data_IF_437399083749
#
_entry.id   IF_437399083749
#
_cell.length_a   1.000
_cell.length_b   1.000
_cell.length_c   1.000
_cell.angle_alpha   90.00
_cell.angle_beta   90.00
_cell.angle_gamma   90.00
#
_symmetry.space_group_name_H-M   'P 1'
#
loop_
_entity.id
_entity.type
_entity.pdbx_description
1 polymer ?
#
# COMPACT_ATOMS: atom_id res chain seq x y z
N UNK A 1 6.05 16.90 -9.78
CA UNK A 1 6.66 15.50 -9.00
C UNK A 1 7.26 16.24 -7.43
N UNK A 2 6.09 16.01 -6.29
CA UNK A 2 6.57 16.36 -4.95
C UNK A 2 7.33 15.35 -4.55
N UNK A 3 8.62 14.66 -4.64
CA UNK A 3 9.29 14.17 -4.05
C UNK A 3 9.96 14.84 -2.44
N UNK A 4 8.80 14.80 -1.54
CA UNK A 4 8.93 15.32 -0.40
C UNK A 4 9.32 14.19 0.89
N UNK A 5 10.12 14.31 1.61
CA UNK A 5 9.67 13.68 2.76
C UNK A 5 8.44 13.24 3.68
N UNK A 6 7.42 13.04 3.39
CA UNK A 6 6.59 12.77 3.87
C UNK A 6 6.37 11.54 5.00
N UNK A 7 5.56 12.53 6.07
CA UNK A 7 5.34 12.24 7.38
C UNK A 7 4.14 11.53 7.74
N UNK A 8 4.05 10.38 8.51
CA UNK A 8 2.86 10.23 9.54
C UNK A 8 2.46 10.66 10.21
N UNK A 9 1.00 11.25 10.54
CA UNK A 9 0.28 11.42 11.61
C UNK A 9 -0.48 10.34 12.55
N UNK A 10 0.29 9.01 12.98
CA UNK A 10 -0.24 8.42 13.33
C UNK A 10 -1.26 8.27 14.39
N UNK A 11 -1.21 9.64 15.07
CA UNK A 11 -2.41 9.89 15.91
C UNK A 11 -3.54 10.88 15.54
N UNK A 12 -3.63 10.95 14.20
CA UNK A 12 -4.89 10.84 13.39
C UNK A 12 -5.54 10.28 13.34
N UNK A 13 -4.78 8.52 12.54
CA UNK A 13 -5.32 7.66 11.82
C UNK A 13 -6.67 6.80 13.07
N UNK A 14 -7.22 6.11 12.43
CA UNK A 14 -8.24 5.76 13.15
C UNK A 14 -8.28 4.78 14.44
N UNK A 15 -8.85 4.59 15.45
CA UNK A 15 -8.16 3.93 16.36
C UNK A 15 -7.78 2.48 16.04
N UNK A 16 -8.66 2.03 15.50
CA UNK A 16 -8.34 0.84 14.88
C UNK A 16 -6.85 0.31 14.07
N UNK A 17 -6.28 1.15 13.70
CA UNK A 17 -5.61 1.19 12.75
C UNK A 17 -4.21 1.61 13.56
N UNK A 18 -4.59 2.75 14.78
CA UNK A 18 -3.35 3.06 15.86
C UNK A 18 -3.07 1.51 16.25
N UNK A 19 -4.55 1.00 16.73
CA UNK A 19 -4.16 -0.38 17.69
C UNK A 19 -3.26 -1.69 16.68
N UNK A 20 -3.48 -1.58 15.51
CA UNK A 20 -3.12 -2.53 14.59
C UNK A 20 -1.66 -2.13 14.87
N UNK A 21 -1.30 -1.17 14.47
CA UNK A 21 0.43 -0.30 14.54
C UNK A 21 1.04 -0.63 15.69
N UNK A 22 0.33 -0.77 16.89
CA UNK A 22 0.39 -1.19 18.34
C UNK A 22 1.13 -2.70 18.76
N UNK A 23 0.15 -3.31 17.65
CA UNK A 23 -0.40 -4.91 17.54
C UNK A 23 -0.73 -5.37 18.89
N UNK A 24 -2.10 -4.43 18.75
CA UNK A 24 -3.02 -4.70 19.97
C UNK A 24 -3.89 -5.13 19.81
N UNK A 25 -4.72 -6.82 20.81
CA UNK A 25 -5.98 -6.96 20.33
C UNK A 25 -6.81 -6.56 21.22
N UNK A 26 -7.95 -6.11 21.31
CA UNK A 26 -8.60 -5.60 22.27
C UNK A 26 -9.50 -6.91 23.21
N UNK A 27 -9.29 -8.12 23.11
CA UNK A 27 -9.59 -8.86 23.74
C UNK A 27 -8.29 -9.58 24.31
N UNK A 28 -7.31 -9.89 23.81
CA UNK A 28 -5.78 -10.54 24.71
C UNK A 28 -5.20 -9.96 25.26
N UNK A 29 -5.09 -8.11 25.01
CA UNK A 29 -4.24 -7.63 25.34
C UNK A 29 -5.01 -6.33 25.97
N UNK A 30 -6.01 -6.87 27.13
CA UNK A 30 -7.45 -5.98 27.63
C UNK A 30 -6.83 -4.66 28.73
N UNK A 31 -5.78 -5.14 29.06
CA UNK A 31 -5.06 -3.89 29.94
C UNK A 31 -4.33 -2.83 29.19
N UNK A 32 -3.59 -3.55 28.29
CA UNK A 32 -2.62 -2.47 27.33
C UNK A 32 -3.46 -1.95 26.66
N UNK A 33 -4.91 -2.61 26.08
CA UNK A 33 -5.41 -1.58 24.93
C UNK A 33 -6.21 -0.71 25.68
N UNK A 34 -6.89 -0.86 26.92
CA UNK A 34 -7.53 0.16 27.68
C UNK A 34 -6.88 1.26 28.27
N UNK A 35 -5.29 1.17 28.61
CA UNK A 35 -4.40 1.87 28.83
C UNK A 35 -4.16 2.95 27.30
N UNK A 36 -4.21 2.51 26.15
CA UNK A 36 -4.60 2.94 24.92
C UNK A 36 -5.25 3.74 25.13
N UNK A 37 -6.86 3.39 24.77
CA UNK A 37 -8.03 4.00 24.73
C UNK A 37 -7.75 5.70 25.87
N UNK A 38 -7.42 4.86 26.98
CA UNK A 38 -7.27 6.01 28.05
C UNK A 38 -6.33 7.39 27.58
N UNK A 39 -4.96 6.83 27.06
CA UNK A 39 -4.38 7.64 26.44
C UNK A 39 -4.49 8.38 25.22
N UNK A 40 -5.41 8.06 24.38
CA UNK A 40 -5.74 8.81 23.30
C UNK A 40 -7.27 9.73 24.09
N UNK A 41 -7.88 9.36 24.85
CA UNK A 41 -8.48 10.58 25.76
C UNK A 41 -8.04 11.43 26.49
N UNK A 42 -6.91 11.13 26.68
CA UNK A 42 -6.37 12.75 27.09
C UNK A 42 -5.43 12.84 26.29
N UNK A 43 -4.88 12.54 25.49
CA UNK A 43 -4.18 13.08 24.29
C UNK A 43 -4.57 14.70 24.17
N UNK A 44 -6.14 14.01 23.82
CA UNK A 44 -7.04 15.44 23.16
C UNK A 44 -6.19 15.42 21.44
N UNK A 45 -5.85 16.72 21.41
CA UNK A 45 -5.30 17.31 19.92
C UNK A 45 -3.54 17.51 20.18
N UNK A 46 -2.81 16.60 21.19
CA UNK A 46 -1.64 16.15 21.03
C UNK A 46 -0.93 15.58 20.60
N UNK A 47 0.14 16.03 19.48
CA UNK A 47 0.58 14.94 18.03
C UNK A 47 1.73 15.66 18.51
N UNK A 48 2.20 15.30 19.78
CA UNK A 48 3.61 15.15 20.11
C UNK A 48 3.89 13.61 20.68
N UNK A 49 4.71 13.08 20.28
CA UNK A 49 4.59 11.58 20.62
C UNK A 49 5.84 11.51 22.18
N UNK A 50 6.61 12.55 21.86
CA UNK A 50 7.38 13.09 23.55
C UNK A 50 6.63 12.93 24.48
N UNK A 51 5.59 13.33 24.33
CA UNK A 51 4.99 14.09 25.33
C UNK A 51 4.33 12.95 25.81
N UNK A 52 3.75 12.13 24.60
CA UNK A 52 2.75 11.07 24.99
C UNK A 52 3.78 9.74 26.16
N UNK A 53 4.90 9.64 25.76
CA UNK A 53 6.10 8.86 25.90
C UNK A 53 6.22 9.50 28.04
N UNK A 54 6.37 10.72 27.63
CA UNK A 54 6.71 10.91 29.27
C UNK A 54 5.16 10.84 29.97
N UNK A 55 4.30 10.88 29.12
CA UNK A 55 2.86 10.47 30.35
C UNK A 55 2.96 9.05 30.53
N UNK A 56 3.43 8.01 29.65
CA UNK A 56 3.24 6.64 29.23
C UNK A 56 3.99 6.53 30.52
N UNK A 57 5.42 7.01 30.60
CA UNK A 57 6.54 6.21 31.63
C UNK A 57 6.15 6.70 33.49
N UNK A 58 5.21 7.96 33.48
CA UNK A 58 4.87 8.39 34.79
C UNK A 58 3.55 8.00 35.46
N UNK A 59 2.71 7.20 34.20
CA UNK A 59 1.67 6.54 34.64
C UNK A 59 1.54 5.41 35.43
N UNK A 60 0.09 4.65 35.09
CA UNK A 60 0.38 3.23 35.72
C UNK A 60 1.41 1.95 35.12
N UNK A 61 0.78 1.02 35.85
CA UNK A 61 2.03 -0.31 35.53
C UNK A 61 1.46 -1.01 33.97
N UNK A 62 0.24 -0.44 33.55
CA UNK A 62 -0.43 -0.89 32.19
C UNK A 62 0.28 0.13 31.03
N UNK A 63 0.46 1.22 31.18
CA UNK A 63 0.66 2.32 30.56
C UNK A 63 2.13 2.02 30.08
N UNK A 64 3.15 2.05 31.58
CA UNK A 64 4.67 1.76 31.48
C UNK A 64 4.71 0.35 30.73
N UNK A 65 3.78 -0.50 30.87
CA UNK A 65 3.89 -1.37 30.02
C UNK A 65 3.74 -1.62 28.17
N UNK A 66 2.87 -0.36 28.04
CA UNK A 66 2.28 -0.18 26.62
C UNK A 66 3.69 0.66 26.29
N UNK A 67 4.41 1.90 26.56
CA UNK A 67 5.90 2.17 26.40
C UNK A 67 6.06 1.21 26.35
N UNK A 68 6.74 0.11 27.00
CA UNK A 68 7.45 -0.84 26.77
C UNK A 68 7.29 -1.73 25.49
N UNK A 69 5.96 -1.67 24.98
CA UNK A 69 5.83 -2.38 23.40
C UNK A 69 6.21 -1.45 22.52
N UNK A 70 5.47 0.17 22.59
CA UNK A 70 5.91 0.93 21.45
C UNK A 70 7.71 0.63 21.04
N UNK A 71 8.32 0.70 22.37
CA UNK A 71 9.98 0.71 22.47
C UNK A 71 10.19 -0.51 21.81
N UNK A 72 9.65 -2.10 21.76
CA UNK A 72 9.94 -2.89 21.45
C UNK A 72 9.93 -3.05 20.03
N UNK A 73 8.78 -2.48 19.67
CA UNK A 73 8.47 -2.36 18.10
C UNK A 73 9.15 -1.39 17.40
N UNK A 74 10.04 -0.59 18.02
CA UNK A 74 10.91 -0.06 16.80
C UNK A 74 10.46 1.45 16.60
N UNK A 75 8.91 1.54 17.51
CA UNK A 75 8.26 2.60 16.84
C UNK A 75 8.74 4.57 17.06
N UNK A 76 9.69 4.33 18.14
CA UNK A 76 10.24 5.79 18.80
C UNK A 76 11.37 6.11 17.61
N UNK A 77 11.42 5.45 16.95
CA UNK A 77 13.31 5.69 15.92
C UNK A 77 12.48 5.33 14.35
N UNK A 78 11.18 5.25 14.08
CA UNK A 78 10.41 5.22 12.94
C UNK A 78 10.95 6.89 12.50
N UNK A 79 11.06 6.87 10.96
CA UNK A 79 11.14 8.04 10.08
C UNK A 79 9.92 8.78 9.90
N UNK A 80 8.85 8.12 10.04
CA UNK A 80 7.15 8.48 9.58
C UNK A 80 6.51 9.75 10.82
N UNK A 81 7.62 9.72 11.70
CA UNK A 81 7.18 10.61 12.70
C UNK A 81 7.20 11.80 12.41
N UNK A 82 6.88 12.75 11.47
CA UNK A 82 7.05 14.41 11.00
C UNK A 82 6.46 15.02 11.89
N UNK A 83 6.71 15.62 12.92
CA UNK A 83 6.61 16.67 14.26
C UNK A 83 5.50 17.84 13.12
N UNK A 84 6.11 18.90 12.57
CA UNK A 84 5.08 19.38 11.59
C UNK A 84 4.98 19.69 10.12
N UNK A 85 5.31 18.35 9.53
CA UNK A 85 5.31 18.49 8.16
C UNK A 85 3.63 17.90 7.67
N UNK A 86 3.32 18.18 6.46
CA UNK A 86 2.01 17.45 6.49
C UNK A 86 2.14 16.02 6.07
N UNK A 87 0.82 15.09 6.36
CA UNK A 87 1.31 13.82 6.22
C UNK A 87 1.19 13.48 4.87
N UNK A 88 1.77 12.09 4.43
CA UNK A 88 1.11 11.39 3.36
C UNK A 88 -0.36 11.98 2.66
N UNK A 89 -1.13 11.49 3.70
CA UNK A 89 -2.76 11.69 3.23
C UNK A 89 -2.94 13.34 3.09
N UNK A 90 -2.24 14.20 3.69
CA UNK A 90 -2.57 15.23 3.63
C UNK A 90 -1.81 15.55 2.24
N UNK A 91 -0.61 15.38 1.68
CA UNK A 91 -0.21 15.70 0.45
C UNK A 91 -1.08 14.89 -0.57
N UNK A 92 -1.72 13.71 -0.78
CA UNK A 92 -2.10 12.66 -1.88
C UNK A 92 -3.30 13.50 -2.08
N UNK A 93 -4.09 14.08 -1.28
CA UNK A 93 -5.38 14.62 -1.26
C UNK A 93 -5.50 15.93 -1.74
N UNK A 94 -3.98 16.89 -1.64
CA UNK A 94 -4.05 18.08 -1.52
C UNK A 94 -4.43 18.92 -3.22
N UNK A 95 -4.65 17.87 -4.19
CA UNK A 95 -5.37 18.28 -5.39
C UNK A 95 -4.21 18.74 -6.61
N UNK A 96 -2.75 18.54 -5.73
CA UNK A 96 -1.83 18.83 -6.77
C UNK A 96 -1.56 18.22 -8.09
N UNK A 97 -2.70 17.29 -8.30
CA UNK A 97 -2.49 16.43 -9.70
C UNK A 97 -1.75 14.73 -10.19
N UNK A 98 -0.66 14.86 -9.49
CA UNK A 98 0.21 13.81 -9.32
C UNK A 98 1.13 13.83 -7.75
N UNK A 99 0.86 12.21 -6.98
CA UNK A 99 1.30 12.74 -6.26
C UNK A 99 2.55 10.96 -6.18
N UNK A 100 3.95 10.90 -5.46
CA UNK A 100 4.13 9.84 -5.36
C UNK A 100 4.62 9.55 -4.35
N UNK A 101 4.33 8.33 -3.49
CA UNK A 101 4.89 8.18 -2.29
C UNK A 101 5.90 6.68 -2.51
N UNK A 102 6.86 6.91 -2.16
CA UNK A 102 8.53 5.97 -1.80
C UNK A 102 8.12 5.15 -0.97
N UNK A 103 7.48 4.00 -0.97
CA UNK A 103 7.34 2.96 0.22
C UNK A 103 9.22 2.10 0.25
N UNK A 104 10.10 2.45 -0.46
CA UNK A 104 11.23 1.75 -0.03
C UNK A 104 12.03 2.81 1.03
N UNK A 105 12.98 1.67 1.23
CA UNK A 105 13.98 2.56 2.14
C UNK A 105 14.01 2.27 3.93
N UNK A 106 13.10 1.73 4.14
CA UNK A 106 12.86 1.54 5.71
C UNK A 106 12.94 0.57 5.90
N UNK A 107 13.47 0.41 7.28
CA UNK A 107 14.44 -0.18 8.17
C UNK A 107 13.08 -1.36 8.93
N UNK A 108 11.96 -0.84 9.11
CA UNK A 108 10.81 -1.55 9.44
C UNK A 108 9.77 -1.55 8.52
N UNK A 109 9.10 -2.99 8.10
CA UNK A 109 8.06 -3.27 7.34
C UNK A 109 6.68 -2.12 7.65
N UNK A 110 6.19 -2.57 8.65
CA UNK A 110 5.08 -1.79 9.80
C UNK A 110 5.71 -0.61 9.17
N UNK A 111 6.13 0.29 8.86
CA UNK A 111 6.46 1.80 9.04
C UNK A 111 5.82 1.88 7.90
N UNK A 112 5.93 1.64 6.37
CA UNK A 112 5.37 2.10 5.20
C UNK A 112 4.19 1.55 5.29
N UNK A 113 3.90 0.50 5.61
CA UNK A 113 2.78 0.02 5.51
C UNK A 113 1.38 0.99 6.42
N UNK A 114 1.56 1.67 7.63
CA UNK A 114 1.07 2.87 8.11
C UNK A 114 1.06 3.79 7.39
N UNK A 115 2.10 4.58 6.83
CA UNK A 115 1.99 5.65 5.85
C UNK A 115 1.03 4.66 4.69
N UNK A 116 1.12 4.07 4.20
CA UNK A 116 -0.31 3.00 2.80
C UNK A 116 -1.75 2.90 3.28
N UNK A 117 -1.77 2.62 4.92
CA UNK A 117 -2.80 2.62 5.43
C UNK A 117 -3.73 4.18 5.81
N UNK A 118 -2.94 5.09 5.85
CA UNK A 118 -3.33 6.37 6.59
C UNK A 118 -3.87 6.93 5.26
N UNK A 119 -3.16 6.90 3.84
CA UNK A 119 -3.36 7.42 2.74
C UNK A 119 -5.00 6.53 2.09
N UNK A 120 -4.80 5.48 2.41
CA UNK A 120 -5.86 4.94 1.67
C UNK A 120 -7.25 5.05 3.02
N UNK A 121 -7.52 5.15 3.97
CA UNK A 121 -8.56 5.64 4.74
C UNK A 121 -8.96 7.03 4.79
N UNK A 122 -7.53 7.74 4.22
CA UNK A 122 -8.05 8.91 3.91
C UNK A 122 -8.93 9.18 2.96
N UNK A 123 -8.19 8.64 1.49
CA UNK A 123 -9.27 9.23 0.15
C UNK A 123 -10.55 7.95 0.26
N UNK A 124 -10.51 6.62 0.89
CA UNK A 124 -12.09 6.01 1.43
C UNK A 124 -12.89 7.17 2.42
N UNK A 125 -12.36 7.58 3.49
CA UNK A 125 -12.95 8.59 4.37
C UNK A 125 -13.66 9.88 3.50
N UNK A 126 -13.03 10.14 2.61
CA UNK A 126 -13.10 11.71 1.63
C UNK A 126 -14.30 11.56 0.49
N UNK A 127 -14.39 9.43 0.00
CA UNK A 127 -15.13 9.39 -1.08
C UNK A 127 -16.18 9.86 -1.48
N UNK A 128 -17.16 10.30 -0.67
CA UNK A 128 -18.35 11.19 -1.19
C UNK A 128 -17.99 12.51 -1.85
N UNK A 129 -16.64 13.28 -1.57
CA UNK A 129 -16.45 14.16 -2.59
C UNK A 129 -16.42 13.87 -3.84
N UNK A 130 -15.85 12.53 -4.04
CA UNK A 130 -15.60 12.28 -6.00
C UNK A 130 -14.84 12.66 -6.76
N UNK A 131 -14.32 13.10 -5.76
CA UNK A 131 -12.63 13.86 -6.50
C UNK A 131 -12.17 12.63 -6.97
N UNK A 132 -11.97 12.25 -8.08
CA UNK A 132 -11.62 11.59 -9.70
C UNK A 132 -9.96 11.13 -8.99
N UNK A 133 -9.49 9.94 -8.93
CA UNK A 133 -8.24 9.36 -8.00
C UNK A 133 -8.05 7.99 -8.63
N UNK A 134 -6.89 7.66 -9.22
CA UNK A 134 -6.61 6.47 -9.99
C UNK A 134 -5.24 6.21 -8.71
N UNK A 135 -4.92 5.19 -7.85
CA UNK A 135 -4.25 4.89 -7.64
C UNK A 135 -3.50 3.96 -8.55
N UNK A 136 -2.15 3.86 -8.67
CA UNK A 136 -1.07 3.42 -9.30
C UNK A 136 -0.17 2.57 -8.43
N UNK A 137 -0.60 1.40 -8.34
CA UNK A 137 0.07 0.36 -7.08
C UNK A 137 1.47 -0.35 -7.67
N UNK A 138 2.28 -0.08 -7.83
CA UNK A 138 3.66 -1.07 -8.44
C UNK A 138 4.37 -1.95 -7.14
N UNK A 139 4.79 -2.95 -7.93
CA UNK A 139 4.81 -4.20 -7.19
C UNK A 139 3.74 -4.46 -6.48
N UNK A 140 2.58 -4.61 -6.86
CA UNK A 140 1.23 -4.55 -6.21
C UNK A 140 1.12 -5.60 -5.02
N UNK A 141 1.92 -6.74 -5.37
CA UNK A 141 2.16 -8.26 -4.85
C UNK A 141 2.56 -8.11 -3.42
N UNK A 142 3.16 -6.70 -3.00
CA UNK A 142 3.77 -6.49 -1.51
C UNK A 142 2.22 -6.20 -0.97
N UNK A 143 1.71 -4.90 -1.11
CA UNK A 143 0.38 -4.56 -0.65
C UNK A 143 -0.63 -5.05 -0.94
N UNK A 144 -0.92 -6.33 -1.87
CA UNK A 144 -2.44 -7.10 -2.07
C UNK A 144 -2.06 -8.12 -2.03
N UNK A 145 -1.27 -8.63 -0.84
CA UNK A 145 -0.73 -9.81 -0.27
C UNK A 145 -2.57 -11.10 0.11
N UNK A 146 -2.20 -11.67 -0.54
CA UNK A 146 -3.54 -12.97 0.60
C UNK A 146 -2.76 -13.43 1.72
N UNK A 147 -2.14 -13.58 1.75
CA UNK A 147 -1.36 -14.06 3.14
C UNK A 147 -0.56 -12.46 4.15
N UNK A 148 -1.31 -11.76 4.24
CA UNK A 148 -0.72 -10.35 5.39
C UNK A 148 -0.26 -11.08 6.48
N UNK A 149 1.43 -9.82 6.73
CA UNK A 149 2.58 -10.67 7.61
C UNK A 149 2.12 -9.82 8.75
N UNK A 150 1.17 -9.12 9.06
CA UNK A 150 1.18 -8.43 10.47
C UNK A 150 -0.32 -7.56 10.29
N UNK A 151 -0.85 -7.30 11.09
CA UNK A 151 -2.06 -6.63 11.89
C UNK A 151 -2.37 -5.45 10.87
N UNK A 152 -1.12 -4.64 10.37
CA UNK A 152 -1.46 -3.15 9.66
C UNK A 152 -1.62 -3.80 8.12
N UNK A 153 -0.78 -4.81 7.88
CA UNK A 153 -0.82 -5.35 6.48
C UNK A 153 -2.23 -5.90 6.10
N UNK A 154 -2.90 -6.64 7.44
CA UNK A 154 -4.31 -7.04 7.14
C UNK A 154 -5.57 -5.42 6.96
N UNK A 155 -5.01 -4.89 7.56
CA UNK A 155 -6.07 -3.82 7.18
C UNK A 155 -6.06 -2.69 6.16
N UNK A 156 -4.51 -2.71 5.56
CA UNK A 156 -4.61 -2.42 4.57
C UNK A 156 -4.62 -3.19 2.85
N UNK A 157 -4.75 -4.20 3.39
CA UNK A 157 -5.67 -5.14 2.40
C UNK A 157 -6.84 -4.91 1.95
N UNK A 158 -7.49 -5.46 3.88
CA UNK A 158 -8.97 -5.00 3.48
C UNK A 158 -9.45 -3.68 3.03
N UNK A 159 -8.94 -2.63 3.44
CA UNK A 159 -8.92 -1.27 2.48
C UNK A 159 -8.80 -1.00 0.69
N UNK A 160 -8.21 -1.89 0.40
CA UNK A 160 -7.41 -2.16 -0.63
C UNK A 160 -8.91 -3.13 -1.40
N UNK A 161 -9.51 -4.07 -0.65
CA UNK A 161 -10.23 -5.08 -1.27
C UNK A 161 -11.59 -3.86 -1.69
N UNK A 162 -11.59 -3.12 -0.34
CA UNK A 162 -13.05 -2.33 -0.50
C UNK A 162 -12.97 -1.26 -1.87
N UNK A 163 -11.81 -0.75 -1.85
CA UNK A 163 -11.76 -0.01 -2.80
C UNK A 163 -11.38 -0.33 -4.59
N UNK A 164 -11.07 -1.58 -4.64
CA UNK A 164 -11.26 -2.28 -5.68
C UNK A 164 -12.92 -3.35 -5.69
N UNK A 165 -13.51 -3.11 -4.76
CA UNK A 165 -15.21 -3.45 -5.15
C UNK A 165 -15.97 -2.10 -5.03
N UNK A 166 -15.51 -1.26 -4.51
CA UNK A 166 -16.77 -0.30 -4.57
C UNK A 166 -16.23 1.10 -5.59
N UNK A 167 -15.42 1.31 -5.02
CA UNK A 167 -14.10 2.69 -5.24
C UNK A 167 -14.85 3.73 -6.84
N UNK A 168 -15.18 2.60 -7.46
CA UNK A 168 -15.73 2.66 -8.46
C UNK A 168 -16.89 4.02 -8.65
N UNK A 169 -17.33 3.56 -7.38
CA UNK A 169 -18.98 4.29 -7.62
C UNK A 169 -18.51 6.00 -7.09
N UNK A 170 -17.65 5.85 -6.54
CA UNK A 170 -16.74 7.61 -6.00
C UNK A 170 -15.59 7.89 -6.48
N UNK A 171 -15.41 7.33 -7.59
CA UNK A 171 -14.21 8.04 -8.77
C UNK A 171 -13.01 7.51 -8.26
N UNK A 172 -12.41 6.05 -7.43
CA UNK A 172 -11.75 5.65 -7.17
C UNK A 172 -11.31 4.54 -8.01
N UNK A 173 -9.57 4.77 -8.74
CA UNK A 173 -10.00 3.36 -9.81
C UNK A 173 -8.67 3.09 -9.20
N UNK A 174 -8.24 1.79 -9.23
CA UNK A 174 -6.78 0.81 -9.38
C UNK A 174 -6.39 0.38 -10.22
N UNK A 175 -5.11 0.69 -10.89
CA UNK A 175 -4.18 -0.04 -11.82
C UNK A 175 -2.79 -0.66 -10.65
N UNK A 176 -3.10 -2.04 -11.07
CA UNK A 176 -1.86 -2.42 -9.80
C UNK A 176 -0.88 -3.22 -11.22
N UNK A 177 0.49 -2.87 -11.25
CA UNK A 177 1.63 -3.14 -11.35
C UNK A 177 2.30 -4.39 -10.86
N UNK A 178 2.52 -5.78 -11.03
CA UNK A 178 3.05 -6.97 -10.64
C UNK A 178 3.58 -7.85 -11.61
N UNK A 179 4.66 -7.95 -10.75
CA UNK A 179 5.69 -9.60 -11.33
C UNK A 179 5.30 -11.39 -11.18
N UNK A 180 4.26 -10.79 -9.94
CA UNK A 180 3.39 -12.29 -9.30
C UNK A 180 2.45 -12.21 -9.29
N UNK A 181 1.12 -12.35 -10.10
CA UNK A 181 -0.04 -11.84 -10.29
C UNK A 181 -0.56 -12.97 -9.18
N UNK A 182 -0.03 -14.44 -9.27
CA UNK A 182 -0.46 -15.18 -8.08
C UNK A 182 -0.48 -15.06 -6.61
N UNK A 183 -0.03 -14.13 -6.84
CA UNK A 183 0.25 -13.50 -4.92
C UNK A 183 -0.62 -12.26 -4.34
N UNK A 184 -1.33 -11.63 -5.46
CA UNK A 184 -2.50 -10.89 -5.55
C UNK A 184 -3.45 -11.96 -4.67
N UNK A 185 -3.96 -10.90 -3.83
CA UNK A 185 -5.61 -11.31 -3.33
C UNK A 185 -6.77 -11.71 -4.67
N UNK A 186 -7.24 -12.69 -4.01
CA UNK A 186 -8.18 -12.87 -5.23
C UNK A 186 -9.19 -12.05 -5.15
N UNK A 187 -9.76 -11.89 -4.25
CA UNK A 187 -10.92 -10.24 -3.91
C UNK A 187 -10.03 -9.15 -4.77
N UNK A 188 -9.29 -9.08 -4.81
CA UNK A 188 -8.56 -7.70 -5.25
C UNK A 188 -8.70 -8.32 -6.79
N UNK A 189 -7.83 -8.76 -7.26
CA UNK A 189 -7.58 -9.26 -8.70
C UNK A 189 -8.81 -10.00 -9.58
N UNK A 190 -9.81 -10.50 -9.00
CA UNK A 190 -10.99 -10.51 -9.38
C UNK A 190 -11.79 -9.42 -9.65
N UNK A 191 -11.75 -8.05 -9.16
CA UNK A 191 -12.12 -6.61 -9.72
C UNK A 191 -11.66 -6.04 -10.83
N UNK A 192 -10.86 -6.17 -11.44
CA UNK A 192 -9.72 -5.77 -12.40
C UNK A 192 -10.48 -6.02 -13.86
N UNK A 193 -10.98 -5.51 -14.47
CA UNK A 193 -11.84 -5.25 -15.67
C UNK A 193 -11.12 -5.56 -16.80
N UNK A 194 -9.84 -5.35 -16.53
CA UNK A 194 -8.63 -4.88 -17.93
C UNK A 194 -7.59 -5.89 -17.55
N UNK A 195 -6.74 -6.09 -18.78
CA UNK A 195 -5.39 -7.47 -18.60
C UNK A 195 -4.76 -6.39 -19.66
N UNK A 196 -3.28 -5.29 -18.78
CA UNK A 196 -2.35 -5.79 -19.85
C UNK A 196 -0.82 -6.88 -19.31
N UNK A 197 -0.74 -7.69 -20.11
CA UNK A 197 0.18 -8.63 -19.94
C UNK A 197 1.03 -8.61 -20.62
N UNK A 198 2.55 -8.32 -20.22
CA UNK A 198 3.79 -8.55 -20.56
C UNK A 198 3.95 -9.94 -21.12
N UNK A 199 5.36 -10.07 -20.99
CA UNK A 199 6.33 -11.20 -20.81
C UNK A 199 5.90 -11.70 -19.22
N UNK A 200 5.72 -12.73 -19.20
CA UNK A 200 5.32 -13.90 -18.05
C UNK A 200 6.11 -15.01 -18.57
N UNK A 201 6.87 -15.74 -17.51
CA UNK A 201 7.70 -16.88 -17.27
C UNK A 201 7.40 -17.91 -16.79
N UNK A 202 6.45 -17.79 -15.75
CA UNK A 202 5.73 -18.38 -14.76
C UNK A 202 4.16 -19.00 -15.22
N UNK A 203 4.48 -20.85 -15.85
CA UNK A 203 3.33 -21.61 -16.09
C UNK A 203 2.32 -21.67 -14.91
N UNK A 204 2.45 -21.40 -13.49
CA UNK A 204 1.70 -20.97 -12.72
C UNK A 204 0.59 -20.16 -12.89
N UNK A 205 1.46 -18.46 -12.67
CA UNK A 205 0.79 -17.11 -13.14
C UNK A 205 0.08 -17.18 -14.27
N UNK A 206 0.57 -17.85 -15.36
CA UNK A 206 -0.41 -17.80 -16.74
C UNK A 206 -1.77 -18.73 -16.64
N UNK A 207 -1.30 -19.95 -15.64
CA UNK A 207 -3.24 -20.83 -15.49
C UNK A 207 -4.00 -19.97 -14.50
N UNK A 208 -3.38 -19.06 -13.34
CA UNK A 208 -4.50 -17.79 -12.45
C UNK A 208 -4.73 -17.50 -13.46
N UNK A 209 -3.60 -16.53 -14.19
CA UNK A 209 -4.53 -15.29 -14.54
C UNK A 209 -5.55 -16.03 -15.74
N UNK A 210 -5.67 -17.02 -16.42
CA UNK A 210 -6.33 -17.43 -17.55
C UNK A 210 -7.82 -17.96 -16.44
N UNK A 211 -7.73 -18.44 -14.53
CA UNK A 211 -8.90 -18.69 -14.22
C UNK A 211 -9.69 -17.22 -14.18
N UNK A 212 -8.51 -15.88 -14.05
CA UNK A 212 -9.21 -15.11 -13.04
C UNK A 212 -10.05 -14.09 -13.71
N UNK A 213 -9.33 -14.04 -15.42
CA UNK A 213 -9.07 -13.10 -16.55
C UNK A 213 -10.02 -13.97 -17.91
N UNK A 214 -11.22 -14.64 -17.52
CA UNK A 214 -12.07 -15.38 -18.22
C UNK A 214 -12.22 -14.94 -20.18
N UNK A 215 -12.39 -13.32 -19.83
CA UNK A 215 -12.28 -12.62 -21.01
C UNK A 215 -10.81 -12.79 -22.10
N UNK A 216 -9.58 -13.37 -21.32
CA UNK A 216 -8.77 -13.21 -22.30
C UNK A 216 -8.08 -14.51 -23.13
N UNK A 217 -8.08 -14.68 -23.98
CA UNK A 217 -8.27 -16.14 -24.75
C UNK A 217 -6.83 -17.18 -23.80
N UNK A 218 -7.00 -17.62 -23.40
CA UNK A 218 -6.06 -18.99 -23.17
C UNK A 218 -4.58 -18.91 -24.17
N UNK A 219 -4.72 -19.08 -24.90
CA UNK A 219 -3.79 -19.02 -26.22
C UNK A 219 -2.93 -18.08 -26.44
N UNK A 220 -3.53 -16.95 -26.01
CA UNK A 220 -2.47 -15.53 -26.21
C UNK A 220 -1.86 -15.30 -24.87
N UNK A 221 -2.56 -15.72 -23.81
CA UNK A 221 -2.20 -15.83 -22.44
C UNK A 221 -0.71 -16.57 -22.48
N UNK A 222 -0.78 -17.74 -23.34
CA UNK A 222 0.73 -19.03 -23.38
C UNK A 222 1.38 -18.25 -24.13
N UNK A 223 1.13 -17.32 -24.89
CA UNK A 223 2.03 -16.80 -25.68
C UNK A 223 2.88 -15.87 -25.24
N UNK A 224 2.01 -15.37 -24.20
CA UNK A 224 3.37 -14.41 -23.68
C UNK A 224 4.57 -14.69 -22.78
N UNK A 225 5.07 -15.78 -22.94
CA UNK A 225 5.97 -16.65 -22.75
C UNK A 225 6.93 -16.12 -23.83
N UNK A 226 6.52 -16.06 -24.96
CA UNK A 226 7.48 -15.80 -25.97
C UNK A 226 7.42 -13.89 -26.50
N UNK A 227 6.92 -13.31 -25.75
CA UNK A 227 7.10 -11.59 -25.99
C UNK A 227 8.33 -11.32 -26.02
N UNK A 228 8.45 -10.47 -26.32
CA UNK A 228 10.07 -9.70 -26.94
C UNK A 228 9.17 -8.24 -25.89
N UNK A 229 10.68 -7.29 -25.63
CA UNK A 229 10.16 -6.45 -24.76
C UNK A 229 9.56 -5.22 -25.54
N UNK A 230 8.61 -4.70 -24.61
CA UNK A 230 7.23 -4.00 -25.46
C UNK A 230 6.54 -4.68 -26.12
N UNK A 231 5.94 -5.72 -25.75
CA UNK A 231 5.54 -6.81 -26.50
C UNK A 231 4.24 -6.79 -25.44
N UNK A 232 2.75 -6.66 -25.55
CA UNK A 232 2.20 -7.03 -24.33
C UNK A 232 0.26 -7.61 -25.38
N UNK A 233 -0.33 -8.52 -24.45
CA UNK A 233 -1.60 -8.84 -24.41
C UNK A 233 -2.43 -7.95 -23.95
N UNK A 234 -3.12 -6.86 -24.74
CA UNK A 234 -4.24 -6.51 -24.18
C UNK A 234 -5.63 -7.17 -24.47
N UNK A 235 -6.34 -6.84 -23.05
CA UNK A 235 -7.67 -8.12 -22.86
C UNK A 235 -8.75 -7.07 -21.62
N UNK A 236 -9.95 -6.94 -21.69
CA UNK A 236 -10.93 -6.49 -21.27
C UNK A 236 -11.34 -5.22 -21.51
N UNK A 237 -12.14 -4.30 -21.02
CA UNK A 237 -12.82 -3.24 -21.29
C UNK A 237 -12.50 -1.88 -22.39
N UNK A 238 -10.99 -2.09 -21.76
CA UNK A 238 -10.23 -0.82 -22.96
C UNK A 238 -10.01 -1.18 -23.78
N UNK A 239 -10.00 -2.59 -24.46
CA UNK A 239 -9.78 -2.82 -25.85
C UNK A 239 -11.23 -3.14 -26.81
N UNK A 240 -10.76 -3.34 -27.82
CA UNK A 240 -12.20 -3.39 -28.48
C UNK A 240 -12.16 -4.78 -29.19
N UNK A 241 -10.88 -5.29 -28.85
CA UNK A 241 -11.12 -7.12 -28.95
C UNK A 241 -9.62 -7.44 -28.17
N UNK A 242 -9.63 -9.05 -27.18
CA UNK A 242 -7.95 -9.06 -27.32
C UNK A 242 -7.44 -9.16 -28.42
N UNK A 243 -5.90 -8.37 -28.00
CA UNK A 243 -5.05 -8.09 -29.08
C UNK A 243 -3.94 -7.91 -28.67
N UNK A 244 -2.62 -8.44 -29.88
CA UNK A 244 -1.65 -8.29 -29.32
C UNK A 244 -1.13 -6.94 -29.87
N UNK A 245 -0.04 -6.03 -29.18
CA UNK A 245 0.36 -4.85 -29.43
C UNK A 245 1.47 -5.14 -29.06
N UNK A 246 2.57 -4.07 -30.03
CA UNK A 246 3.85 -3.32 -29.41
C UNK A 246 4.07 -2.20 -29.19
N UNK A 247 4.31 -1.67 -28.02
CA UNK A 247 4.46 -0.74 -27.40
C UNK A 247 4.92 0.27 -27.96
N UNK A 248 5.36 1.37 -28.04
CA UNK A 248 5.95 2.65 -28.68
C UNK A 248 7.22 3.01 -27.99
N UNK A 249 8.62 3.33 -28.07
CA UNK A 249 9.68 3.61 -27.89
C UNK A 249 9.15 4.50 -26.47
N UNK A 250 9.73 4.99 -25.49
CA UNK A 250 9.72 5.87 -24.22
C UNK A 250 9.44 7.04 -24.69
N UNK A 251 9.25 8.18 -24.32
CA UNK A 251 9.11 9.38 -24.99
C UNK A 251 10.02 10.29 -23.83
N UNK A 252 10.08 9.06 -22.47
CA UNK A 252 10.66 10.42 -20.90
C UNK A 252 11.72 9.67 -20.97
N UNK A 253 12.82 10.13 -20.17
CA UNK A 253 13.99 9.43 -19.67
C UNK A 253 13.53 8.45 -18.43
N UNK A 254 14.19 7.10 -18.67
CA UNK A 254 14.52 6.10 -17.85
C UNK A 254 15.53 6.81 -16.14
N UNK A 255 14.53 7.28 -15.06
CA UNK A 255 15.51 7.22 -14.36
C UNK A 255 15.37 5.70 -13.59
N UNK A 256 16.53 5.30 -13.15
CA UNK A 256 17.25 4.21 -12.52
C UNK A 256 17.92 3.56 -13.86
N UNK A 257 18.96 3.86 -13.91
CA UNK A 257 20.07 3.29 -14.69
C UNK A 257 20.55 1.77 -13.94
N UNK A 258 20.70 0.55 -14.27
CA UNK A 258 21.04 -0.88 -14.33
C UNK A 258 22.49 -0.02 -13.69
N UNK A 259 22.26 -0.21 -11.88
CA UNK A 259 23.98 0.08 -11.61
C UNK A 259 25.12 -1.15 -12.12
N UNK A 260 25.86 -0.20 -13.43
CA UNK A 260 27.02 -1.29 -14.32
C UNK A 260 28.05 -1.88 -13.18
N UNK A 261 27.77 -3.03 -12.41
CA UNK A 261 28.58 -3.55 -11.64
C UNK A 261 30.11 -3.67 -12.11
N UNK A 262 30.75 -2.87 -11.78
CA UNK A 262 32.46 -2.90 -12.69
C UNK A 262 33.08 -4.69 -12.61
N UNK A 263 32.75 -5.03 -13.37
CA UNK A 263 33.62 -6.43 -13.84
C UNK A 263 35.12 -6.01 -13.47
N UNK A 264 35.45 -6.32 -12.37
CA UNK A 264 37.32 -6.94 -11.65
C UNK A 264 37.93 -7.44 -12.96
N UNK A 265 38.46 -6.76 -14.08
CA UNK A 265 39.26 -7.44 -14.44
C UNK A 265 40.50 -8.19 -13.64
N UNK A 266 40.40 -9.27 -13.76
CA UNK A 266 41.40 -10.10 -12.96
C UNK A 266 42.52 -10.33 -13.73
#
# INVERSE_FOLDING_TARGET
>A
WVVGEVAEHTLTMARQAQAAVLQLDPVRDEDLYNAFVRLLADAGEARDLGQLLVRMQAGDAADRRLLQRIQNLGMTEWEAWAGEQPSAADVATDGTGVSVLDLGGFDDPAEPLSICLEVLDRLWSERESRVPTLLVIDEAHNLCRADPSNPVAQLVLERLIQIAAEGRKYGLWLLLSSQRPSKIHPQILSQCDNLMLMRMNSPDDIVELGRTFGFAPQAMLHASTGFVQGEALLAGGFAPVSMLARMRERLTYEGGSDVAVPLIQR
#
